data_IF_226066718463
#
_entry.id   IF_226066718463
#
_cell.length_a   1.000
_cell.length_b   1.000
_cell.length_c   1.000
_cell.angle_alpha   90.00
_cell.angle_beta   90.00
_cell.angle_gamma   90.00
#
_symmetry.space_group_name_H-M   'P 1'
#
loop_
_entity.id
_entity.type
_entity.pdbx_description
1 polymer ?
#
# COMPACT_ATOMS: atom_id res chain seq x y z
N UNK A 1 12.90 -25.10 -7.99
CA UNK A 1 14.25 -23.50 -7.91
C UNK A 1 12.71 -22.59 -8.67
N UNK A 2 12.36 -21.57 -7.75
CA UNK A 2 11.57 -20.41 -8.08
C UNK A 2 12.09 -19.72 -9.43
N UNK A 3 11.30 -19.50 -10.43
CA UNK A 3 11.67 -18.34 -10.96
C UNK A 3 11.68 -17.33 -10.51
N UNK A 4 13.03 -16.42 -10.66
CA UNK A 4 13.31 -15.11 -10.03
C UNK A 4 13.39 -13.97 -11.25
N UNK A 5 11.76 -13.25 -10.96
CA UNK A 5 11.90 -11.85 -11.83
C UNK A 5 13.07 -11.09 -11.34
N UNK A 6 13.67 -10.20 -12.49
CA UNK A 6 15.04 -9.48 -12.40
C UNK A 6 14.38 -8.13 -12.58
N UNK A 7 13.34 -7.29 -11.62
CA UNK A 7 13.18 -5.50 -12.34
C UNK A 7 14.21 -4.87 -12.51
N UNK A 8 13.41 -3.95 -13.64
CA UNK A 8 13.93 -2.59 -13.74
C UNK A 8 14.23 -1.34 -12.95
N UNK A 9 14.41 -0.95 -12.34
CA UNK A 9 14.46 0.35 -11.73
C UNK A 9 15.52 -0.14 -10.91
N UNK A 10 15.36 0.70 -9.30
CA UNK A 10 16.08 1.13 -8.55
C UNK A 10 14.63 1.27 -7.27
N UNK A 11 15.20 0.67 -6.05
CA UNK A 11 14.43 0.37 -4.79
C UNK A 11 12.85 -0.03 -5.12
N UNK A 12 13.25 -1.31 -5.72
CA UNK A 12 11.94 -1.96 -6.04
C UNK A 12 10.84 -2.22 -4.86
N UNK A 13 9.45 -1.74 -5.16
CA UNK A 13 8.58 -1.83 -3.94
C UNK A 13 6.92 -2.15 -4.35
N UNK A 14 6.68 -2.63 -4.02
CA UNK A 14 5.02 -3.30 -4.14
C UNK A 14 4.95 -4.00 -5.56
N UNK A 15 5.06 -5.32 -5.50
CA UNK A 15 4.58 -6.17 -6.78
C UNK A 15 2.70 -5.83 -6.41
N UNK A 16 2.27 -6.21 -7.43
CA UNK A 16 0.55 -6.25 -7.41
C UNK A 16 -0.18 -6.58 -8.83
N UNK A 17 -1.08 -7.33 -9.37
CA UNK A 17 -1.78 -7.87 -10.01
C UNK A 17 -3.35 -7.07 -10.77
N UNK A 18 -3.24 -6.90 -11.46
CA UNK A 18 -4.70 -5.88 -11.82
C UNK A 18 -5.97 -7.29 -12.05
N UNK A 19 -6.98 -7.41 -11.15
CA UNK A 19 -8.00 -7.82 -10.59
C UNK A 19 -9.26 -8.00 -11.78
N UNK A 20 -8.82 -7.61 -12.75
CA UNK A 20 -9.88 -7.26 -14.33
C UNK A 20 -10.04 -8.57 -14.98
N UNK A 21 -11.03 -9.16 -14.71
CA UNK A 21 -11.25 -10.05 -15.58
C UNK A 21 -10.67 -9.95 -16.95
N UNK A 22 -10.26 -11.10 -17.30
CA UNK A 22 -9.55 -11.11 -18.34
C UNK A 22 -8.45 -10.77 -19.02
N UNK A 23 -7.38 -10.04 -17.12
CA UNK A 23 -6.28 -9.56 -17.92
C UNK A 23 -5.72 -10.52 -17.63
N UNK A 24 -4.43 -10.04 -18.57
CA UNK A 24 -2.80 -10.99 -18.92
C UNK A 24 -2.14 -11.71 -17.84
N UNK A 25 -2.43 -11.43 -17.13
CA UNK A 25 -1.92 -12.21 -15.70
C UNK A 25 -0.17 -11.18 -15.38
N UNK A 26 -0.24 -10.25 -15.97
CA UNK A 26 0.95 -9.27 -15.93
C UNK A 26 1.26 -8.94 -14.57
N UNK A 27 2.64 -8.88 -14.30
CA UNK A 27 2.95 -8.56 -12.71
C UNK A 27 3.01 -7.18 -12.78
N UNK A 28 2.69 -5.69 -12.01
CA UNK A 28 3.10 -4.70 -12.10
C UNK A 28 4.18 -4.27 -10.88
N UNK A 29 5.33 -3.61 -11.18
CA UNK A 29 5.71 -2.65 -9.91
C UNK A 29 6.72 -1.89 -9.58
N UNK A 30 6.78 -1.13 -8.63
CA UNK A 30 7.13 0.57 -8.77
C UNK A 30 8.48 0.24 -8.54
N UNK A 31 9.18 1.38 -9.21
CA UNK A 31 10.65 1.03 -8.83
C UNK A 31 10.59 2.76 -8.14
N UNK A 32 10.74 3.02 -7.03
CA UNK A 32 10.85 4.24 -6.37
C UNK A 32 11.69 4.84 -6.74
N UNK A 33 13.16 4.40 -6.84
CA UNK A 33 14.16 5.34 -7.40
C UNK A 33 13.95 5.89 -8.71
N UNK A 34 13.18 5.70 -9.33
CA UNK A 34 12.96 6.16 -10.92
C UNK A 34 11.83 6.98 -11.06
N UNK A 35 10.93 6.79 -10.15
CA UNK A 35 9.13 7.19 -10.05
C UNK A 35 8.56 6.57 -11.35
N UNK A 36 9.18 5.74 -11.70
CA UNK A 36 8.18 4.69 -12.86
C UNK A 36 7.24 3.62 -11.76
N UNK A 37 5.87 2.98 -12.62
CA UNK A 37 5.51 1.82 -12.29
C UNK A 37 6.00 1.06 -13.98
N UNK A 38 6.21 -0.17 -13.58
CA UNK A 38 6.08 -1.18 -14.99
C UNK A 38 5.15 -1.81 -14.68
N UNK A 39 4.76 -2.29 -16.07
CA UNK A 39 4.20 -3.77 -16.42
C UNK A 39 5.34 -4.66 -16.76
N UNK A 40 5.39 -5.72 -16.40
CA UNK A 40 6.19 -7.19 -16.32
C UNK A 40 5.17 -8.18 -17.17
N UNK A 41 5.65 -8.73 -18.39
CA UNK A 41 4.95 -9.96 -18.89
C UNK A 41 6.17 -10.86 -19.19
N UNK A 42 6.09 -11.84 -18.92
CA UNK A 42 6.87 -13.04 -19.22
C UNK A 42 7.25 -13.38 -20.87
N UNK A 43 8.35 -14.00 -21.17
CA UNK A 43 9.42 -13.99 -19.92
C UNK A 43 10.49 -13.04 -19.11
N UNK A 44 10.65 -12.16 -20.28
CA UNK A 44 11.39 -10.70 -19.70
C UNK A 44 10.96 -9.55 -20.01
N UNK A 45 10.13 -9.13 -20.86
CA UNK A 45 9.57 -8.05 -21.00
C UNK A 45 9.23 -6.76 -19.87
N UNK A 46 9.90 -5.87 -19.94
CA UNK A 46 9.45 -4.74 -18.81
C UNK A 46 9.26 -3.15 -19.20
N UNK A 47 7.51 -2.90 -19.26
CA UNK A 47 7.25 -1.89 -19.93
C UNK A 47 7.49 -0.96 -19.24
N UNK A 48 7.09 0.54 -18.90
CA UNK A 48 7.42 1.35 -17.98
C UNK A 48 6.04 1.79 -18.35
N UNK A 49 4.93 1.80 -17.29
CA UNK A 49 3.59 2.53 -17.76
C UNK A 49 2.91 3.67 -16.95
N UNK A 50 3.56 4.28 -16.07
CA UNK A 50 3.70 5.49 -15.54
C UNK A 50 4.93 5.85 -15.21
N UNK A 51 5.15 7.02 -15.19
CA UNK A 51 6.10 7.80 -14.49
C UNK A 51 5.57 9.05 -13.71
N UNK A 52 5.23 9.16 -12.07
CA UNK A 52 4.76 9.66 -10.85
C UNK A 52 5.37 10.94 -11.24
N UNK A 53 6.86 11.39 -11.68
CA UNK A 53 8.13 12.13 -11.22
C UNK A 53 8.18 12.39 -9.71
N UNK A 54 8.15 11.22 -8.93
CA UNK A 54 8.29 11.28 -7.19
C UNK A 54 8.98 10.05 -6.68
N UNK A 55 8.87 9.65 -5.44
CA UNK A 55 9.20 8.51 -4.60
C UNK A 55 8.09 7.17 -4.26
N UNK A 56 7.39 6.70 -5.29
CA UNK A 56 6.40 6.00 -5.43
C UNK A 56 6.97 4.44 -4.18
N UNK A 57 6.04 4.22 -3.65
CA UNK A 57 6.26 3.16 -3.05
C UNK A 57 5.08 2.18 -2.75
N UNK A 58 3.50 2.40 -3.26
CA UNK A 58 2.53 1.11 -3.56
C UNK A 58 1.90 2.19 -4.73
N UNK A 59 1.64 0.60 -5.51
CA UNK A 59 0.51 1.61 -6.49
C UNK A 59 -0.48 -0.16 -6.31
N UNK A 60 -1.73 -0.05 -7.42
CA UNK A 60 -2.50 -0.66 -7.06
C UNK A 60 -3.48 -0.39 -8.24
N UNK A 61 -4.29 -1.19 -8.95
CA UNK A 61 -5.36 -1.14 -9.99
C UNK A 61 -6.87 -0.98 -9.13
N UNK A 62 -7.39 0.16 -9.36
CA UNK A 62 -9.27 -0.12 -9.01
C UNK A 62 -9.73 -1.06 -10.33
N UNK A 63 -11.39 -1.55 -9.91
CA UNK A 63 -12.27 -1.64 -10.47
C UNK A 63 -11.99 -1.97 -11.99
N UNK A 64 -11.64 -0.44 -12.30
CA UNK A 64 -12.20 -0.03 -13.84
C UNK A 64 -10.88 0.07 -14.29
N UNK A 65 -9.64 -0.17 -13.64
CA UNK A 65 -8.26 -0.55 -14.28
C UNK A 65 -7.60 0.77 -14.05
N UNK A 66 -7.37 1.24 -13.65
CA UNK A 66 -7.26 3.03 -13.21
C UNK A 66 -6.02 2.46 -12.25
N UNK A 67 -4.84 3.20 -12.61
CA UNK A 67 -3.69 2.83 -11.86
C UNK A 67 -3.63 4.26 -10.49
N UNK A 68 -3.51 3.77 -9.41
CA UNK A 68 -3.72 4.93 -7.99
C UNK A 68 -2.00 4.31 -7.36
N UNK A 69 -1.31 5.24 -6.98
CA UNK A 69 0.21 5.25 -6.48
C UNK A 69 0.22 5.94 -5.46
N UNK A 70 0.17 5.17 -3.93
CA UNK A 70 1.39 6.23 -3.18
C UNK A 70 2.34 6.66 -3.23
N UNK A 71 2.77 8.29 -2.95
CA UNK A 71 4.13 8.39 -3.61
C UNK A 71 4.27 9.23 -2.03
N UNK A 72 5.28 8.74 -1.82
CA UNK A 72 6.08 9.78 -0.85
C UNK A 72 6.79 11.19 -0.85
N UNK A 73 7.52 11.07 -2.35
CA UNK A 73 7.79 12.58 -2.33
C UNK A 73 6.66 13.55 -2.40
N UNK A 74 5.64 13.38 -3.39
CA UNK A 74 4.38 13.96 -3.36
C UNK A 74 3.43 13.93 -2.01
N UNK A 75 3.90 13.55 -1.29
CA UNK A 75 3.41 12.83 0.08
C UNK A 75 1.27 13.28 -0.37
N UNK A 76 1.26 12.39 -1.08
CA UNK A 76 -0.19 11.98 -2.20
C UNK A 76 -0.44 10.50 -2.40
N UNK A 77 -1.92 10.40 -2.27
CA UNK A 77 -2.33 9.07 -3.10
C UNK A 77 -2.51 10.19 -4.90
N UNK A 78 -2.01 9.45 -5.64
CA UNK A 78 -2.13 9.94 -7.09
C UNK A 78 -2.90 8.96 -7.75
N UNK A 79 -3.81 9.31 -8.78
CA UNK A 79 -4.72 8.38 -9.85
C UNK A 79 -3.79 9.07 -11.03
N UNK A 80 -3.94 7.60 -11.92
CA UNK A 80 -3.75 7.75 -13.09
C UNK A 80 -4.78 7.82 -14.15
N UNK A 81 -4.88 9.06 -15.24
CA UNK A 81 -5.98 9.62 -16.35
C UNK A 81 -5.78 8.32 -17.44
N UNK A 82 -7.00 8.64 -18.54
CA UNK A 82 -6.93 7.49 -19.28
C UNK A 82 -5.92 7.91 -20.35
N UNK A 83 -5.10 9.45 -20.36
CA UNK A 83 -4.09 9.73 -20.61
C UNK A 83 -2.60 9.14 -19.98
N UNK A 84 -2.69 8.42 -19.00
CA UNK A 84 -1.92 7.87 -18.60
C UNK A 84 -0.82 8.99 -17.79
N UNK A 85 -1.76 9.86 -17.03
CA UNK A 85 -0.88 11.08 -16.47
C UNK A 85 -1.40 10.90 -15.00
N UNK A 86 -0.57 11.09 -13.70
CA UNK A 86 -0.55 11.12 -12.57
C UNK A 86 -1.53 12.51 -12.23
N UNK A 87 -2.20 12.42 -11.62
CA UNK A 87 -2.84 13.58 -10.50
C UNK A 87 -3.08 13.58 -9.48
N UNK A 88 -2.88 14.34 -8.74
CA UNK A 88 -3.63 14.16 -7.04
C UNK A 88 -4.86 14.01 -6.82
N UNK A 89 -4.92 12.57 -5.88
CA UNK A 89 -6.49 12.22 -5.82
C UNK A 89 -6.40 13.19 -4.54
N UNK A 90 -5.59 12.84 -3.27
CA UNK A 90 -5.56 13.18 -2.01
C UNK A 90 -4.01 13.46 -1.17
N UNK A 91 -4.03 14.66 -0.82
CA UNK A 91 -3.08 15.41 -0.17
C UNK A 91 -2.72 15.41 1.45
N UNK A 92 -3.65 15.50 1.77
CA UNK A 92 -3.97 15.98 2.94
C UNK A 92 -5.37 15.33 4.08
N UNK A 93 -5.23 15.58 5.16
CA UNK A 93 -6.35 15.33 6.15
C UNK A 93 -7.03 16.09 7.53
N UNK A 94 -7.72 16.81 7.17
CA UNK A 94 -7.69 18.10 8.73
C UNK A 94 -6.95 19.02 8.28
N UNK A 95 -6.60 19.42 7.13
CA UNK A 95 -5.31 20.82 6.64
C UNK A 95 -3.98 20.40 7.10
N UNK A 96 -4.12 19.01 7.31
CA UNK A 96 -2.00 18.29 7.92
C UNK A 96 -1.99 17.86 6.26
N UNK A 97 -0.84 18.13 5.78
CA UNK A 97 -0.73 17.10 4.82
C UNK A 97 -0.02 15.57 5.46
N UNK A 98 -0.12 14.53 4.47
CA UNK A 98 0.28 13.83 5.02
C UNK A 98 1.97 13.34 4.75
N UNK A 99 2.43 12.81 5.56
CA UNK A 99 4.24 12.76 5.55
C UNK A 99 4.48 11.85 4.92
N UNK A 100 3.90 11.10 4.03
CA UNK A 100 4.33 10.43 2.72
C UNK A 100 3.86 8.67 2.93
N UNK A 101 2.69 8.60 1.97
CA UNK A 101 2.05 7.46 1.79
C UNK A 101 3.23 6.17 1.24
N UNK A 102 2.80 5.13 1.95
CA UNK A 102 3.86 3.84 1.57
C UNK A 102 2.76 2.96 1.28
N UNK A 103 1.73 1.93 1.37
CA UNK A 103 1.16 0.89 0.92
C UNK A 103 -0.03 1.52 0.68
N UNK A 104 -0.98 1.03 -0.49
CA UNK A 104 -2.03 0.92 -0.95
C UNK A 104 -3.06 -0.61 -1.16
N UNK A 105 -4.14 -0.67 -0.76
CA UNK A 105 -4.87 -1.71 -0.85
C UNK A 105 -6.24 -1.44 -1.70
N UNK A 106 -6.85 -1.55 -2.32
CA UNK A 106 -8.31 -1.73 -2.31
C UNK A 106 -9.58 -3.28 -1.88
N UNK A 107 -10.41 -2.55 -1.38
CA UNK A 107 -11.69 -3.48 -1.17
C UNK A 107 -12.36 -3.84 -2.44
N UNK A 108 -13.20 -4.96 -2.19
CA UNK A 108 -13.83 -5.24 -3.57
C UNK A 108 -15.46 -4.33 -3.90
N UNK A 109 -15.67 -3.13 -2.51
CA UNK A 109 -16.23 -2.15 -3.17
C UNK A 109 -15.96 -0.96 -3.42
N UNK A 110 -14.45 -1.25 -3.97
CA UNK A 110 -13.90 0.21 -4.42
C UNK A 110 -13.15 1.04 -3.46
N UNK A 111 -12.99 0.71 -2.09
CA UNK A 111 -12.36 1.50 -0.70
C UNK A 111 -11.07 1.31 -0.91
N UNK A 112 -10.71 2.78 -1.09
CA UNK A 112 -9.07 2.84 -0.82
C UNK A 112 -8.73 2.43 0.81
N UNK A 113 -7.50 2.08 1.21
CA UNK A 113 -6.84 2.28 2.39
C UNK A 113 -5.44 2.41 1.83
N UNK A 114 -5.05 3.21 2.53
CA UNK A 114 -3.45 3.43 2.11
C UNK A 114 -2.71 4.18 3.92
N UNK A 115 -1.71 3.51 4.24
CA UNK A 115 -0.60 3.58 5.60
C UNK A 115 0.30 4.81 5.23
N UNK A 116 0.11 5.85 5.98
CA UNK A 116 1.52 7.44 5.65
C UNK A 116 2.17 7.18 7.41
N UNK A 117 3.41 7.29 6.59
CA UNK A 117 4.61 6.83 7.33
C UNK A 117 5.64 8.13 6.94
N UNK A 118 5.94 8.57 5.93
CA UNK A 118 6.78 9.00 5.57
C UNK A 118 8.20 8.24 4.91
N UNK A 119 9.08 8.77 5.12
CA UNK A 119 10.68 8.26 4.49
C UNK A 119 10.71 7.07 6.28
N UNK A 120 11.57 6.79 5.72
CA UNK A 120 12.31 5.59 7.11
C UNK A 120 12.97 6.68 7.70
N UNK A 121 12.47 6.29 9.23
CA UNK A 121 12.90 7.38 9.99
C UNK A 121 12.51 8.59 10.87
N UNK A 122 10.95 8.93 9.64
CA UNK A 122 9.75 9.74 9.86
C UNK A 122 9.16 9.56 11.16
N UNK A 123 8.47 8.37 11.25
CA UNK A 123 8.34 7.73 11.96
C UNK A 123 9.14 6.65 12.66
N UNK A 124 9.20 6.42 14.02
CA UNK A 124 9.87 5.43 14.90
C UNK A 124 9.39 4.75 15.69
N UNK A 125 10.23 4.13 16.67
CA UNK A 125 9.60 3.39 17.91
C UNK A 125 9.18 4.54 18.81
N UNK A 126 10.25 5.46 19.25
CA UNK A 126 10.08 6.97 20.05
C UNK A 126 9.14 7.86 19.45
N UNK A 127 8.74 7.45 18.26
CA UNK A 127 7.74 8.62 17.98
C UNK A 127 7.07 8.22 16.45
N UNK A 128 5.98 7.28 16.97
CA UNK A 128 5.17 6.37 16.23
C UNK A 128 4.12 7.82 15.63
N UNK A 129 4.49 8.94 14.94
CA UNK A 129 3.17 9.16 14.07
C UNK A 129 2.52 8.80 12.80
N UNK A 130 3.00 7.57 12.55
CA UNK A 130 2.05 6.74 11.71
C UNK A 130 0.75 6.37 11.46
N UNK A 131 -0.04 6.85 10.45
CA UNK A 131 -1.39 6.47 10.20
C UNK A 131 -1.83 5.65 9.52
N UNK A 132 -2.88 5.17 8.89
CA UNK A 132 -4.10 4.24 8.10
C UNK A 132 -5.36 5.17 8.17
N UNK A 133 -5.25 5.29 6.65
CA UNK A 133 -6.47 5.86 6.06
C UNK A 133 -7.49 5.16 5.14
N UNK A 134 -8.75 5.42 4.98
CA UNK A 134 -9.77 4.90 4.16
C UNK A 134 -9.86 6.04 3.37
N UNK A 135 -10.14 6.43 2.15
CA UNK A 135 -11.19 6.71 1.27
C UNK A 135 -12.30 5.73 0.75
N UNK A 136 -13.75 6.01 1.04
CA UNK A 136 -14.96 5.12 0.86
C UNK A 136 -15.92 6.06 0.18
N UNK A 137 -16.98 5.90 -0.82
CA UNK A 137 -18.15 6.39 -1.03
C UNK A 137 -18.72 6.61 -0.05
N UNK A 138 -19.19 7.80 0.03
CA UNK A 138 -20.47 8.30 1.23
C UNK A 138 -21.70 8.00 0.57
N UNK A 139 -22.83 7.54 1.13
CA UNK A 139 -24.05 7.41 1.34
C UNK A 139 -25.02 8.71 0.28
N UNK A 140 -24.53 10.23 0.69
CA UNK A 140 -25.02 11.25 0.32
C UNK A 140 -24.10 11.53 -1.43
N UNK A 141 -23.38 10.63 -1.87
CA UNK A 141 -22.35 10.83 -2.86
C UNK A 141 -21.29 11.48 -2.82
N UNK A 142 -20.16 11.16 -3.54
CA UNK A 142 -18.92 11.67 -3.21
C UNK A 142 -18.17 10.58 -2.69
N UNK A 143 -16.57 11.02 -2.29
CA UNK A 143 -15.42 10.02 -0.95
C UNK A 143 -15.79 10.62 -0.18
N UNK A 144 -15.42 9.84 0.99
CA UNK A 144 -14.82 10.52 2.11
C UNK A 144 -13.54 10.02 2.90
N UNK A 145 -12.24 10.85 3.13
CA UNK A 145 -11.46 10.43 3.90
C UNK A 145 -11.64 10.18 5.02
N UNK A 146 -11.08 9.13 6.09
CA UNK A 146 -11.21 9.14 7.28
C UNK A 146 -9.80 8.83 7.60
N UNK A 147 -9.08 8.55 9.11
CA UNK A 147 -8.19 8.16 9.43
C UNK A 147 -9.01 6.34 10.28
N UNK A 148 -8.07 5.29 10.18
CA UNK A 148 -8.44 4.16 10.68
C UNK A 148 -7.46 4.07 12.23
N UNK A 149 -6.31 4.73 11.77
CA UNK A 149 -5.45 4.48 13.04
C UNK A 149 -4.79 6.19 12.58
N UNK A 150 -4.86 7.09 13.42
CA UNK A 150 -4.10 8.05 13.54
C UNK A 150 -2.78 8.51 14.51
N UNK A 151 -1.38 8.99 13.76
CA UNK A 151 -0.40 9.01 14.57
C UNK A 151 -0.13 8.09 15.51
N UNK A 152 -0.32 6.34 15.66
CA UNK A 152 0.03 6.24 16.08
C UNK A 152 0.65 4.62 16.13
N UNK A 153 1.26 4.55 14.59
CA UNK A 153 1.63 3.30 14.25
C UNK A 153 3.42 3.66 14.04
N UNK A 154 4.21 2.50 14.52
CA UNK A 154 5.80 3.08 13.98
C UNK A 154 6.34 2.41 12.39
N UNK A 155 6.19 3.41 11.76
CA UNK A 155 5.98 3.04 10.44
C UNK A 155 5.87 2.24 9.75
N UNK A 156 4.20 2.30 9.44
CA UNK A 156 3.17 1.38 8.77
C UNK A 156 3.67 1.44 7.40
N UNK A 157 3.90 0.08 6.66
CA UNK A 157 4.62 0.41 5.19
C UNK A 157 3.53 -0.43 4.80
N UNK A 158 3.50 -2.03 4.58
CA UNK A 158 2.58 -3.24 3.95
C UNK A 158 1.30 -2.64 4.35
N UNK A 159 0.38 -2.70 3.61
CA UNK A 159 -1.79 -3.39 4.10
C UNK A 159 -2.17 -4.03 2.67
N UNK A 160 -2.74 -5.13 3.47
CA UNK A 160 -3.83 -5.78 2.82
C UNK A 160 -5.07 -5.76 3.03
N UNK A 161 -5.84 -6.06 2.34
CA UNK A 161 -7.43 -6.82 2.48
C UNK A 161 -7.52 -8.00 2.74
N UNK A 162 -8.25 -8.29 3.80
CA UNK A 162 -7.90 -9.99 3.95
C UNK A 162 -9.11 -10.42 3.05
N UNK A 163 -9.77 -12.07 3.57
CA UNK A 163 -10.37 -12.78 2.65
C UNK A 163 -12.01 -12.31 3.41
N UNK A 164 -11.79 -11.61 4.76
CA UNK A 164 -12.99 -11.12 5.34
C UNK A 164 -12.95 -9.44 4.99
N UNK A 165 -14.07 -9.43 4.63
CA UNK A 165 -13.83 -7.65 4.17
C UNK A 165 -14.23 -6.69 5.12
N UNK A 166 -14.37 -7.46 6.37
CA UNK A 166 -14.16 -5.89 7.76
C UNK A 166 -12.89 -6.17 8.60
N UNK A 167 -11.69 -7.28 7.88
CA UNK A 167 -10.00 -7.06 7.94
C UNK A 167 -9.28 -6.56 6.92
N UNK A 168 -8.47 -5.73 7.84
CA UNK A 168 -7.20 -4.89 6.76
C UNK A 168 -5.73 -5.85 8.16
N UNK A 169 -4.88 -5.61 7.40
CA UNK A 169 -3.65 -6.06 7.56
C UNK A 169 -2.56 -4.89 7.37
N UNK A 170 -2.03 -4.67 8.45
CA UNK A 170 -1.09 -3.86 8.31
C UNK A 170 0.18 -4.29 8.66
N UNK A 171 1.23 -4.56 7.90
CA UNK A 171 3.01 -4.41 8.26
C UNK A 171 3.34 -3.15 8.95
N UNK A 172 3.64 -3.19 10.52
CA UNK A 172 4.40 -2.04 11.37
C UNK A 172 5.68 -2.70 11.77
N UNK A 173 6.18 -1.33 10.44
CA UNK A 173 7.90 -2.50 10.00
C UNK A 173 8.76 -2.03 11.50
N UNK A 174 8.58 -1.06 12.17
CA UNK A 174 9.10 -0.56 13.23
C UNK A 174 8.98 -1.31 14.41
N UNK A 175 7.76 -1.88 15.14
CA UNK A 175 7.57 -2.66 15.91
C UNK A 175 7.27 -4.39 15.67
N UNK A 176 7.93 -4.51 14.46
CA UNK A 176 8.21 -6.10 13.81
C UNK A 176 6.95 -7.08 14.16
N UNK A 177 5.85 -6.64 13.88
CA UNK A 177 4.44 -7.18 13.80
C UNK A 177 3.29 -6.72 12.88
N UNK A 178 2.80 -7.33 12.41
CA UNK A 178 1.20 -7.40 11.75
C UNK A 178 0.49 -6.66 13.37
N UNK A 179 -0.16 -5.61 12.36
CA UNK A 179 -1.15 -4.94 12.80
C UNK A 179 -2.79 -5.29 12.67
N UNK A 180 -3.85 -6.06 13.02
CA UNK A 180 -5.15 -6.19 12.37
C UNK A 180 -6.19 -5.40 12.80
N UNK A 181 -6.52 -4.69 12.00
CA UNK A 181 -7.88 -3.37 11.93
C UNK A 181 -9.13 -4.12 11.82
N UNK A 182 -9.77 -4.27 12.55
CA UNK A 182 -11.01 -4.87 12.54
C UNK A 182 -12.18 -3.61 12.12
N UNK A 183 -12.86 -3.98 10.92
CA UNK A 183 -14.07 -2.63 11.15
C UNK A 183 -15.27 -3.30 12.07
N UNK A 184 -16.01 -2.33 12.79
CA UNK A 184 -16.81 -2.61 13.40
C UNK A 184 -18.31 -2.67 13.12
N UNK A 185 -19.51 -3.09 13.34
CA UNK A 185 -21.01 -2.35 12.92
C UNK A 185 -20.61 -0.69 12.64
N UNK A 186 -20.07 -0.10 14.13
CA UNK A 186 -20.22 1.37 13.80
C UNK A 186 -19.58 2.09 12.91
N UNK A 187 -18.92 1.34 12.17
CA UNK A 187 -18.39 1.79 11.14
C UNK A 187 -16.20 2.17 11.30
N UNK A 188 -16.21 2.24 12.96
CA UNK A 188 -14.97 2.24 13.50
C UNK A 188 -14.18 1.34 13.35
N UNK A 189 -12.68 1.24 13.85
CA UNK A 189 -11.65 0.43 13.47
C UNK A 189 -11.49 -0.12 14.53
N UNK A 190 -11.05 -1.38 14.68
CA UNK A 190 -10.59 -1.68 16.16
C UNK A 190 -9.32 -2.11 15.99
N UNK A 191 -8.40 -1.67 16.38
CA UNK A 191 -6.53 -2.06 16.10
C UNK A 191 -6.56 -2.96 17.55
N UNK A 192 -5.46 -4.32 16.76
CA UNK A 192 -4.87 -5.53 17.44
C UNK A 192 -3.74 -5.94 17.15
N UNK A 193 -3.12 -6.72 17.48
CA UNK A 193 -2.09 -7.57 17.18
C UNK A 193 -2.44 -8.85 16.78
N UNK A 194 -2.00 -8.97 15.19
CA UNK A 194 -2.24 -10.02 14.74
C UNK A 194 -1.40 -11.18 14.92
N UNK A 195 0.14 -10.87 14.85
CA UNK A 195 0.93 -11.38 14.73
C UNK A 195 2.66 -10.35 15.24
N UNK A 196 3.13 -11.34 16.15
CA UNK A 196 4.39 -10.59 16.69
C UNK A 196 5.76 -10.79 16.13
N UNK A 197 6.40 -10.75 15.63
CA UNK A 197 7.89 -11.42 14.74
C UNK A 197 8.76 -11.21 16.04
N UNK A 198 10.17 -11.94 15.68
CA UNK A 198 10.85 -11.99 16.47
C UNK A 198 12.67 -11.39 15.96
N UNK A 199 13.38 -10.96 16.33
CA UNK A 199 14.95 -10.57 15.53
C UNK A 199 14.26 -9.36 14.84
N UNK A 200 14.92 -9.61 14.09
CA UNK A 200 15.36 -7.92 12.70
C UNK A 200 14.68 -7.36 12.43
N UNK A 201 14.73 -6.34 11.66
CA UNK A 201 13.91 -5.32 11.35
C UNK A 201 12.51 -6.11 10.61
N UNK A 202 11.31 -5.20 10.99
CA UNK A 202 10.12 -5.81 10.68
C UNK A 202 10.10 -6.24 9.46
N UNK A 203 8.46 -6.70 9.42
CA UNK A 203 7.65 -6.63 7.28
C UNK A 203 8.00 -5.42 7.35
N UNK A 204 7.77 -5.61 5.58
CA UNK A 204 7.72 -4.18 4.81
C UNK A 204 6.49 -4.53 3.93
N UNK A 205 6.30 -5.65 3.34
CA UNK A 205 4.85 -6.05 2.36
C UNK A 205 3.92 -6.91 3.10
N UNK A 206 2.75 -7.09 2.88
CA UNK A 206 1.80 -8.28 3.03
C UNK A 206 0.47 -8.37 2.11
N UNK A 207 0.69 -9.79 1.89
CA UNK A 207 -0.55 -9.75 1.12
C UNK A 207 -1.21 -10.88 1.43
N UNK A 208 -2.67 -11.30 1.15
CA UNK A 208 -3.84 -12.12 1.56
C UNK A 208 -4.33 -12.48 0.26
N UNK A 209 -4.38 -13.87 0.04
CA UNK A 209 -4.71 -14.84 -0.97
C UNK A 209 -6.09 -15.09 -0.58
N UNK A 210 -6.66 -15.68 -1.26
CA UNK A 210 -8.09 -15.91 -1.38
C UNK A 210 -9.07 -16.68 -0.36
N UNK A 211 -7.78 -17.78 -0.26
CA UNK A 211 -8.58 -18.79 1.01
C UNK A 211 -7.88 -18.15 2.66
N UNK A 212 -8.02 -16.92 2.22
CA UNK A 212 -7.53 -15.76 3.79
C UNK A 212 -6.06 -16.14 4.28
N UNK A 213 -4.68 -16.62 3.79
CA UNK A 213 -3.68 -17.12 4.29
C UNK A 213 -2.99 -15.33 4.23
N UNK A 214 -2.47 -15.23 5.07
CA UNK A 214 -1.56 -13.80 5.01
C UNK A 214 -0.08 -14.41 4.75
N UNK A 215 0.22 -13.54 3.69
CA UNK A 215 2.07 -13.59 3.22
C UNK A 215 2.48 -12.46 3.95
N UNK A 216 3.73 -12.41 4.79
CA UNK A 216 4.34 -11.30 5.30
C UNK A 216 5.94 -11.35 4.66
N UNK A 217 6.05 -10.22 4.08
CA UNK A 217 7.79 -9.65 3.35
C UNK A 217 8.27 -9.14 4.83
N UNK A 218 9.36 -10.18 5.06
CA UNK A 218 10.34 -9.68 6.25
C UNK A 218 11.84 -9.54 5.50
N UNK A 219 12.58 -8.92 5.76
CA UNK A 219 14.27 -8.99 5.69
C UNK A 219 14.65 -10.09 6.60
N UNK A 220 15.56 -11.08 6.26
CA UNK A 220 16.19 -11.64 7.02
C UNK A 220 17.55 -10.70 7.37
N UNK A 221 17.75 -10.64 9.08
CA UNK A 221 19.23 -10.26 8.90
C UNK A 221 19.99 -11.25 8.70
N UNK A 222 20.94 -11.01 8.35
CA UNK A 222 22.28 -12.42 8.27
C UNK A 222 22.92 -12.25 9.58
N UNK A 223 22.61 -13.10 10.70
CA UNK A 223 23.68 -13.28 12.22
C UNK A 223 24.87 -12.87 11.61
#
# INVERSE_FOLDING_TARGET
>A
MGDVIRCRGAKICSPFISKRAGASGAIYYVSAGTGETFEYQAPATHTPIVFSGGEPFGAQFDRLGRVHIADCAHAAILRVDDSMQPGVMVKAYEDRAFRGPNGIAFAEDDTVFFTDSGPLGETTLEKPHGSVFCIASSPSGGQVLRPLAMECLAHPWGIAVAADPDVLFVAETMRNRIVRLRKLPSNAYHASVFYQFSGGMGPSGVACDANGALYALKSQDSA
#
